data_IF_881994763565
#
_entry.id   IF_881994763565
#
_cell.length_a   1.000
_cell.length_b   1.000
_cell.length_c   1.000
_cell.angle_alpha   90.00
_cell.angle_beta   90.00
_cell.angle_gamma   90.00
#
_symmetry.space_group_name_H-M   'P 1'
#
loop_
_entity.id
_entity.type
_entity.pdbx_description
1 polymer ?
#
# COMPACT_ATOMS: atom_id res chain seq x y z
N UNK A 1 9.05 5.58 -29.95
CA UNK A 1 8.69 4.56 -29.30
C UNK A 1 7.54 5.37 -27.88
N UNK A 2 5.99 4.91 -27.93
CA UNK A 2 5.28 5.79 -26.58
C UNK A 2 5.37 5.29 -25.78
N UNK A 3 5.69 5.97 -24.59
CA UNK A 3 6.09 6.10 -23.18
C UNK A 3 5.10 5.56 -22.60
N UNK A 4 3.67 5.84 -23.15
CA UNK A 4 2.29 5.53 -22.59
C UNK A 4 2.12 3.54 -22.85
N UNK A 5 3.04 3.54 -24.75
CA UNK A 5 3.04 1.87 -25.05
C UNK A 5 4.20 0.71 -23.74
N UNK A 6 5.37 1.92 -23.92
CA UNK A 6 6.02 0.95 -22.28
C UNK A 6 5.56 0.91 -20.90
N UNK A 7 5.04 1.88 -20.44
CA UNK A 7 4.30 2.03 -19.38
C UNK A 7 3.17 0.40 -19.02
N UNK A 8 2.27 0.84 -20.26
CA UNK A 8 1.63 -0.09 -20.19
C UNK A 8 2.20 -1.53 -20.46
N UNK A 9 3.41 -1.83 -20.84
CA UNK A 9 4.01 -3.27 -21.51
C UNK A 9 4.96 -4.00 -20.35
N UNK A 10 5.41 -2.71 -19.19
CA UNK A 10 6.02 -2.87 -18.38
C UNK A 10 4.60 -3.62 -16.99
N UNK A 11 3.75 -2.79 -17.23
CA UNK A 11 2.82 -3.07 -16.20
C UNK A 11 1.81 -4.48 -16.43
N UNK A 12 2.29 -5.21 -17.95
CA UNK A 12 1.38 -6.48 -18.50
C UNK A 12 2.44 -7.62 -18.29
N UNK A 13 4.01 -7.18 -18.22
CA UNK A 13 4.27 -8.09 -18.49
C UNK A 13 4.42 -9.12 -17.12
N UNK A 14 4.50 -10.68 -17.95
CA UNK A 14 3.80 -12.20 -16.89
C UNK A 14 4.96 -12.06 -16.20
N UNK A 15 5.00 -11.86 -14.74
CA UNK A 15 6.23 -12.29 -14.15
C UNK A 15 5.90 -13.58 -14.17
N UNK A 16 7.02 -14.53 -14.46
CA UNK A 16 6.94 -15.92 -14.55
C UNK A 16 6.44 -16.71 -13.21
N UNK A 17 4.89 -16.85 -13.03
CA UNK A 17 4.33 -17.68 -12.28
C UNK A 17 3.28 -18.46 -12.87
N UNK A 18 3.33 -19.98 -12.47
CA UNK A 18 2.67 -20.65 -12.76
C UNK A 18 1.27 -20.80 -13.42
N UNK A 19 1.07 -19.48 -13.21
CA UNK A 19 -0.44 -19.45 -13.94
C UNK A 19 -0.06 -17.71 -14.46
N UNK A 20 -0.94 -17.81 -16.01
CA UNK A 20 -0.70 -16.36 -16.52
C UNK A 20 -1.60 -15.31 -15.80
N UNK A 21 -1.49 -13.64 -15.79
CA UNK A 21 -2.71 -13.30 -15.33
C UNK A 21 -3.93 -13.50 -16.23
N UNK A 22 -4.24 -13.73 -16.91
CA UNK A 22 -5.76 -14.01 -17.27
C UNK A 22 -5.91 -15.65 -16.81
N UNK A 23 -5.18 -16.43 -16.66
CA UNK A 23 -5.98 -18.01 -16.10
C UNK A 23 -6.40 -17.42 -14.54
N UNK A 24 -5.53 -16.55 -13.84
CA UNK A 24 -5.88 -16.50 -12.43
C UNK A 24 -6.98 -15.67 -12.28
N UNK A 25 -7.57 -14.39 -13.69
CA UNK A 25 -8.63 -13.55 -13.42
C UNK A 25 -9.97 -14.68 -13.59
N UNK A 26 -9.58 -15.62 -14.78
CA UNK A 26 -10.58 -16.85 -15.26
C UNK A 26 -10.98 -18.00 -13.91
N UNK A 27 -10.26 -17.90 -13.16
CA UNK A 27 -10.55 -18.90 -12.07
C UNK A 27 -11.08 -18.01 -10.55
N UNK A 28 -10.46 -16.85 -10.42
CA UNK A 28 -11.16 -15.82 -8.99
C UNK A 28 -12.50 -15.20 -9.95
N UNK A 29 -13.09 -15.44 -11.50
CA UNK A 29 -14.38 -14.88 -11.68
C UNK A 29 -15.44 -15.74 -11.81
N UNK A 30 -15.02 -17.54 -11.74
CA UNK A 30 -15.21 -18.18 -11.62
C UNK A 30 -15.80 -18.47 -10.24
N UNK A 31 -15.00 -18.28 -9.35
CA UNK A 31 -15.06 -18.47 -7.58
C UNK A 31 -16.44 -18.19 -7.01
N UNK A 32 -16.98 -18.76 -5.87
CA UNK A 32 -17.95 -18.62 -5.45
C UNK A 32 -18.19 -17.44 -4.61
N UNK A 33 -19.32 -16.41 -4.45
CA UNK A 33 -18.82 -15.49 -3.94
C UNK A 33 -18.56 -15.45 -2.24
N UNK A 34 -18.89 -16.26 -1.42
CA UNK A 34 -18.57 -16.60 -0.09
C UNK A 34 -17.02 -16.94 0.02
N UNK A 35 -16.57 -17.75 -0.86
CA UNK A 35 -15.07 -18.35 -0.92
C UNK A 35 -14.07 -16.96 -1.39
N UNK A 36 -14.80 -16.29 -2.13
CA UNK A 36 -14.06 -14.74 -2.80
C UNK A 36 -14.57 -13.74 -2.01
N UNK A 37 -15.14 -13.49 -1.43
CA UNK A 37 -14.87 -13.02 0.39
C UNK A 37 -14.11 -13.27 1.04
N UNK A 38 -14.03 -14.69 1.35
CA UNK A 38 -13.03 -15.31 2.42
C UNK A 38 -11.36 -15.52 1.90
N UNK A 39 -11.32 -15.12 0.53
CA UNK A 39 -9.85 -14.86 -0.12
C UNK A 39 -9.75 -13.23 0.33
N UNK A 40 -10.99 -12.29 0.43
CA UNK A 40 -10.38 -11.28 0.20
C UNK A 40 -10.23 -11.14 1.57
N UNK A 41 -10.78 -11.36 2.37
CA UNK A 41 -10.43 -11.27 4.02
C UNK A 41 -8.88 -11.79 5.00
N UNK A 42 -8.63 -13.17 3.99
CA UNK A 42 -7.41 -13.63 4.38
C UNK A 42 -6.39 -12.57 3.87
N UNK A 43 -6.48 -12.31 2.95
CA UNK A 43 -5.50 -11.04 2.35
C UNK A 43 -4.82 -10.13 3.28
N UNK A 44 -6.31 -9.46 3.58
CA UNK A 44 -6.10 -8.52 4.91
C UNK A 44 -5.20 -8.51 6.23
N UNK A 45 -5.03 -10.10 6.13
CA UNK A 45 -4.45 -10.72 7.44
C UNK A 45 -2.81 -10.21 6.95
N UNK A 46 -2.19 -10.50 5.70
CA UNK A 46 -0.53 -10.27 5.46
C UNK A 46 -0.02 -9.06 5.69
N UNK A 47 1.28 -9.39 6.18
CA UNK A 47 1.91 -8.43 6.73
C UNK A 47 2.97 -8.03 4.82
N UNK A 48 3.82 -7.04 5.55
CA UNK A 48 4.66 -7.06 4.31
C UNK A 48 5.52 -8.23 4.08
N UNK A 49 6.00 -8.71 4.72
CA UNK A 49 6.78 -10.12 4.17
C UNK A 49 6.09 -11.34 3.54
N UNK A 50 5.24 -11.29 3.94
CA UNK A 50 4.08 -12.30 3.63
C UNK A 50 3.62 -12.26 1.86
N UNK A 51 3.88 -10.68 1.56
CA UNK A 51 3.26 -10.32 0.02
C UNK A 51 3.85 -10.60 -1.13
N UNK A 52 3.93 -11.88 -1.78
CA UNK A 52 4.46 -12.63 -2.65
C UNK A 52 3.73 -12.22 -3.63
N UNK A 53 4.65 -12.63 -5.26
CA UNK A 53 4.36 -12.13 -6.57
C UNK A 53 2.57 -12.72 -6.77
N UNK A 54 2.33 -13.57 -6.52
CA UNK A 54 0.60 -14.15 -6.52
C UNK A 54 0.17 -13.45 -5.93
N UNK A 55 0.31 -12.88 -4.20
CA UNK A 55 -0.48 -12.57 -3.33
C UNK A 55 -0.82 -10.93 -4.09
N UNK A 56 0.18 -10.77 -4.96
CA UNK A 56 -0.04 -8.92 -5.70
C UNK A 56 -0.82 -9.33 -6.66
N UNK A 57 -0.54 -10.41 -7.57
CA UNK A 57 -1.62 -10.68 -8.43
C UNK A 57 -3.29 -11.17 -7.94
N UNK A 58 -3.52 -11.54 -7.05
CA UNK A 58 -5.17 -11.52 -6.20
C UNK A 58 -5.23 -10.00 -5.86
N UNK A 59 -4.40 -9.35 -5.05
CA UNK A 59 -4.84 -8.15 -4.90
C UNK A 59 -4.98 -7.28 -5.72
N UNK A 60 -4.66 -7.13 -6.70
CA UNK A 60 -4.86 -6.43 -8.37
C UNK A 60 -6.24 -7.12 -8.96
N UNK A 61 -6.45 -8.03 -8.89
CA UNK A 61 -8.10 -8.70 -9.06
C UNK A 61 -9.03 -7.68 -8.55
N UNK A 62 -8.95 -7.51 -7.28
CA UNK A 62 -10.20 -7.07 -6.23
C UNK A 62 -9.46 -5.58 -6.70
N UNK A 63 -9.02 -4.79 -7.22
CA UNK A 63 -8.64 -3.38 -7.32
C UNK A 63 -8.94 -3.01 -8.47
N UNK A 64 -8.96 -4.33 -9.45
CA UNK A 64 -10.23 -4.12 -11.47
C UNK A 64 -11.54 -4.55 -11.16
N UNK A 65 -11.78 -5.12 -9.87
CA UNK A 65 -13.13 -5.56 -9.72
C UNK A 65 -14.09 -4.83 -9.87
N UNK A 66 -14.19 -3.41 -9.13
CA UNK A 66 -14.81 -2.36 -9.32
C UNK A 66 -15.08 -2.18 -10.92
N UNK A 67 -14.18 -1.78 -11.43
CA UNK A 67 -14.31 -1.58 -12.92
C UNK A 67 -14.79 -2.47 -14.13
N UNK A 68 -14.62 -3.76 -13.99
CA UNK A 68 -15.15 -5.12 -14.49
C UNK A 68 -16.43 -5.06 -14.30
N UNK A 69 -16.82 -5.52 -12.85
CA UNK A 69 -18.28 -6.03 -12.65
C UNK A 69 -18.93 -5.39 -11.31
N UNK A 70 -19.14 -4.01 -11.34
CA UNK A 70 -19.48 -3.67 -10.26
C UNK A 70 -20.62 -4.21 -9.27
N UNK A 71 -21.47 -4.87 -9.88
CA UNK A 71 -22.47 -5.46 -8.95
C UNK A 71 -21.63 -6.79 -8.58
N UNK A 72 -20.59 -7.61 -8.68
CA UNK A 72 -19.58 -8.65 -8.42
C UNK A 72 -19.39 -7.99 -7.06
N UNK A 73 -18.63 -6.45 -7.65
CA UNK A 73 -17.45 -5.95 -6.94
C UNK A 73 -19.19 -5.66 -5.54
N UNK A 74 -20.11 -5.11 -5.75
CA UNK A 74 -20.95 -4.79 -4.53
C UNK A 74 -21.43 -6.31 -3.65
N UNK A 75 -21.98 -7.44 -4.88
CA UNK A 75 -21.87 -8.56 -3.78
C UNK A 75 -20.64 -9.10 -2.98
N UNK A 76 -19.24 -9.25 -3.37
CA UNK A 76 -18.46 -9.44 -2.37
C UNK A 76 -18.60 -8.61 -1.32
N UNK A 77 -18.88 -7.29 -1.85
CA UNK A 77 -18.40 -5.91 -0.69
C UNK A 77 -19.61 -6.61 0.80
N UNK A 78 -20.58 -6.92 -0.03
CA UNK A 78 -22.04 -7.37 1.11
C UNK A 78 -21.74 -8.56 1.57
N UNK A 79 -20.91 -9.73 1.21
CA UNK A 79 -21.01 -11.13 1.34
C UNK A 79 -19.44 -10.89 2.28
N UNK A 80 -18.56 -9.92 2.74
CA UNK A 80 -17.35 -9.66 3.27
C UNK A 80 -18.44 -9.29 4.96
N UNK A 81 -19.22 -8.14 5.03
CA UNK A 81 -19.68 -7.51 5.53
C UNK A 81 -20.86 -8.56 6.48
N UNK A 82 -21.20 -9.50 5.89
CA UNK A 82 -22.01 -10.79 6.51
C UNK A 82 -21.02 -11.70 7.61
N UNK A 83 -19.48 -11.88 6.67
CA UNK A 83 -18.91 -13.07 7.78
C UNK A 83 -17.59 -12.79 8.30
N UNK A 84 -17.23 -11.59 7.85
CA UNK A 84 -16.01 -10.80 8.88
C UNK A 84 -16.72 -10.56 9.68
N UNK A 85 -15.42 -10.69 11.20
CA UNK A 85 -15.42 -10.70 12.67
C UNK A 85 -15.11 -9.00 12.56
N UNK A 86 -13.81 -9.36 12.20
CA UNK A 86 -12.56 -8.00 12.95
C UNK A 86 -13.17 -6.48 11.77
N UNK A 87 -13.61 -5.60 12.84
CA UNK A 87 -13.85 -4.61 12.14
C UNK A 87 -12.83 -3.73 11.21
N UNK A 88 -12.01 -3.74 11.84
CA UNK A 88 -10.82 -3.10 10.66
C UNK A 88 -10.60 -3.82 9.39
N UNK A 89 -10.72 -4.92 9.16
CA UNK A 89 -10.96 -5.55 7.95
C UNK A 89 -11.90 -5.20 6.99
N UNK A 90 -13.55 -5.22 8.05
CA UNK A 90 -14.40 -4.49 7.42
C UNK A 90 -14.36 -3.29 6.68
N UNK A 91 -13.62 -1.84 7.50
CA UNK A 91 -13.47 -0.78 6.92
C UNK A 91 -12.21 -0.63 5.91
N UNK A 92 -11.22 -1.41 5.54
CA UNK A 92 -10.62 -1.57 4.51
C UNK A 92 -11.67 -2.18 3.17
N UNK A 93 -12.66 -1.82 3.22
CA UNK A 93 -13.38 -2.14 1.86
C UNK A 93 -14.22 -0.97 1.56
N UNK A 94 -13.63 0.36 2.52
CA UNK A 94 -14.20 1.67 2.09
C UNK A 94 -13.51 1.58 0.59
N UNK A 95 -12.08 1.35 0.35
CA UNK A 95 -11.81 1.54 -0.98
C UNK A 95 -12.11 0.73 -1.81
N UNK A 96 -12.57 -0.54 -2.06
CA UNK A 96 -13.42 -0.90 -2.85
C UNK A 96 -14.56 -0.64 -3.46
N UNK A 97 -15.82 -0.39 -1.89
CA UNK A 97 -16.56 0.16 -2.07
C UNK A 97 -16.53 1.59 -3.03
N UNK A 98 -15.87 2.56 -2.50
CA UNK A 98 -14.99 3.82 -2.87
C UNK A 98 -15.55 3.63 -4.23
N UNK A 99 -14.52 3.14 -5.17
CA UNK A 99 -14.13 2.23 -6.30
C UNK A 99 -15.75 2.39 -7.40
N UNK A 100 -16.41 1.22 -6.14
CA UNK A 100 -18.25 0.80 -7.11
C UNK A 100 -18.64 2.23 -7.30
N UNK A 101 -18.83 3.12 -5.84
CA UNK A 101 -19.52 4.22 -5.87
C UNK A 101 -19.41 5.37 -6.79
N UNK A 102 -17.74 5.63 -6.85
CA UNK A 102 -17.66 6.56 -7.51
C UNK A 102 -17.60 6.20 -9.40
N UNK A 103 -17.52 5.28 -10.16
CA UNK A 103 -17.42 4.95 -10.84
C UNK A 103 -18.96 4.08 -11.47
N UNK A 104 -19.80 3.68 -10.31
CA UNK A 104 -21.06 3.07 -10.93
C UNK A 104 -21.79 3.33 -9.90
N UNK A 105 -21.59 4.13 -9.41
CA UNK A 105 -23.02 4.94 -8.12
C UNK A 105 -24.65 4.98 -8.68
N UNK A 106 -24.40 5.58 -10.25
CA UNK A 106 -25.85 6.00 -10.59
C UNK A 106 -26.59 4.06 -10.94
N UNK A 107 -25.83 3.32 -11.21
CA UNK A 107 -26.15 1.73 -11.73
C UNK A 107 -26.50 1.14 -10.15
N UNK A 108 -25.96 1.66 -8.84
CA UNK A 108 -26.24 0.36 -7.97
C UNK A 108 -26.81 1.52 -6.82
N UNK A 109 -27.39 2.31 -7.24
CA UNK A 109 -27.74 3.11 -5.96
C UNK A 109 -28.94 2.61 -5.66
N UNK A 110 -30.04 2.19 -6.49
CA UNK A 110 -31.20 1.50 -5.98
C UNK A 110 -31.07 0.26 -5.50
N UNK A 111 -30.35 -0.32 -5.59
CA UNK A 111 -29.46 -1.49 -4.94
C UNK A 111 -28.88 -1.72 -3.94
N UNK A 112 -28.15 -0.48 -3.39
CA UNK A 112 -27.25 -0.16 -2.58
C UNK A 112 -28.39 0.65 -1.44
N UNK A 113 -29.18 1.11 -1.52
CA UNK A 113 -30.39 1.21 -0.65
C UNK A 113 -31.63 0.67 -0.13
N UNK A 114 -31.05 -0.58 -1.12
CA UNK A 114 -32.73 -2.16 -0.82
C UNK A 114 -31.60 -2.30 0.04
N UNK A 115 -30.46 -2.87 0.08
CA UNK A 115 -29.40 -3.65 0.94
C UNK A 115 -29.40 -3.21 1.79
N UNK A 116 -28.78 -1.63 2.13
CA UNK A 116 -28.70 -0.65 3.30
C UNK A 116 -30.03 -0.62 4.59
N UNK A 117 -31.44 -1.24 3.80
CA UNK A 117 -32.59 -1.18 4.88
C UNK A 117 -32.60 -2.54 6.29
N UNK A 118 -31.99 -3.42 5.56
CA UNK A 118 -32.12 -4.57 6.25
C UNK A 118 -30.31 -4.98 6.53
N UNK A 119 -29.37 -4.33 6.11
CA UNK A 119 -28.01 -4.45 6.02
C UNK A 119 -27.32 -3.15 6.90
N UNK A 120 -27.11 -2.81 8.26
CA UNK A 120 -27.06 -2.03 9.53
C UNK A 120 -25.42 -1.77 9.00
N UNK A 121 -24.49 -2.75 8.48
CA UNK A 121 -23.34 -2.76 8.47
C UNK A 121 -22.88 -2.16 6.95
N UNK A 122 -23.50 -1.90 6.54
CA UNK A 122 -23.43 -1.38 5.08
C UNK A 122 -23.75 -0.22 4.97
N UNK A 123 -24.42 0.65 6.10
CA UNK A 123 -24.79 2.09 5.92
C UNK A 123 -23.45 2.50 6.97
N UNK A 124 -23.48 1.89 7.41
CA UNK A 124 -22.09 2.04 8.26
C UNK A 124 -20.65 2.42 7.53
N UNK A 125 -20.87 1.04 6.46
CA UNK A 125 -19.24 1.15 5.81
C UNK A 125 -19.41 2.60 4.75
N UNK A 126 -21.23 2.66 3.92
CA UNK A 126 -21.26 4.04 3.43
C UNK A 126 -20.91 5.38 3.84
N UNK A 127 -20.50 5.41 5.13
CA UNK A 127 -20.84 6.61 6.13
C UNK A 127 -19.06 6.78 5.74
N UNK A 128 -18.48 5.95 5.77
CA UNK A 128 -16.79 6.31 5.18
C UNK A 128 -16.36 6.72 3.95
N UNK A 129 -17.56 6.35 2.88
CA UNK A 129 -17.19 7.03 1.34
C UNK A 129 -18.08 7.65 1.06
N UNK A 130 -19.57 7.95 1.33
CA UNK A 130 -20.35 8.66 0.59
C UNK A 130 -20.24 10.14 -0.26
N UNK A 131 -19.32 10.53 0.51
CA UNK A 131 -18.60 12.14 0.53
C UNK A 131 -17.85 12.02 -0.83
N UNK A 132 -17.82 11.01 -1.71
CA UNK A 132 -16.56 10.79 -2.86
C UNK A 132 -17.88 9.98 -4.33
N UNK A 133 -18.95 10.07 -3.56
CA UNK A 133 -19.75 9.95 -4.89
C UNK A 133 -20.14 11.47 -5.60
N UNK A 134 -20.47 11.06 -7.20
CA UNK A 134 -20.61 12.22 -7.82
C UNK A 134 -21.85 13.27 -7.19
N UNK A 135 -22.26 14.53 -7.02
CA UNK A 135 -23.27 15.84 -7.18
C UNK A 135 -24.41 14.91 -7.11
N UNK A 136 -25.63 13.99 -7.63
CA UNK A 136 -26.49 14.19 -8.29
C UNK A 136 -26.62 12.89 -7.38
N UNK A 137 -25.72 12.50 -6.82
CA UNK A 137 -26.17 10.82 -6.31
C UNK A 137 -25.46 11.11 -4.76
N UNK A 138 -24.59 12.08 -4.29
CA UNK A 138 -24.19 11.82 -2.70
C UNK A 138 -25.17 12.31 -1.92
N UNK A 139 -26.49 13.11 -2.06
CA UNK A 139 -27.44 13.24 -1.39
C UNK A 139 -28.85 11.78 -1.08
N UNK A 140 -28.44 11.07 -2.11
CA UNK A 140 -28.84 9.42 -2.25
C UNK A 140 -28.16 8.68 -0.98
N UNK A 141 -26.73 8.85 -1.16
CA UNK A 141 -26.02 8.13 -0.42
C UNK A 141 -25.51 8.85 1.27
N UNK A 142 -25.71 9.72 0.98
CA UNK A 142 -26.14 10.29 2.74
C UNK A 142 -27.53 9.94 3.31
N UNK A 143 -28.20 9.52 2.81
CA UNK A 143 -29.54 9.43 3.31
C UNK A 143 -29.74 8.14 4.15
N UNK A 144 -28.68 7.05 2.99
CA UNK A 144 -28.55 5.42 3.79
C UNK A 144 -27.68 5.68 4.45
N UNK A 145 -26.67 6.15 4.72
CA UNK A 145 -25.44 6.48 5.42
C UNK A 145 -24.92 6.69 6.80
N UNK A 146 -24.43 5.93 7.70
CA UNK A 146 -24.29 6.15 8.94
C UNK A 146 -22.79 6.42 9.21
N UNK A 147 -22.44 8.09 8.88
CA UNK A 147 -21.32 8.46 8.99
C UNK A 147 -20.29 8.17 10.50
N UNK A 148 -21.36 8.67 11.31
CA UNK A 148 -20.97 9.22 12.73
C UNK A 148 -20.62 7.48 13.69
N UNK A 149 -21.18 6.63 13.38
CA UNK A 149 -20.59 5.17 13.33
C UNK A 149 -19.40 4.82 13.06
N UNK A 150 -19.37 5.28 11.61
CA UNK A 150 -18.04 4.95 10.80
C UNK A 150 -17.13 6.09 11.51
N UNK A 151 -16.97 7.01 12.01
CA UNK A 151 -16.39 8.09 12.81
C UNK A 151 -15.84 7.39 13.80
N UNK A 152 -16.58 7.48 14.71
CA UNK A 152 -16.38 6.85 15.51
C UNK A 152 -15.46 5.66 15.85
N UNK A 153 -15.87 4.46 15.15
CA UNK A 153 -15.29 3.84 15.03
C UNK A 153 -13.64 3.78 14.30
N UNK A 154 -13.76 4.54 13.21
CA UNK A 154 -12.13 5.19 12.84
C UNK A 154 -11.31 5.53 13.42
N UNK A 155 -11.69 6.73 14.80
CA UNK A 155 -11.08 7.18 15.44
C UNK A 155 -10.67 6.30 16.36
N UNK A 156 -11.06 5.39 16.89
CA UNK A 156 -11.20 4.32 17.58
C UNK A 156 -9.81 3.25 17.43
N UNK A 157 -9.82 2.67 15.82
CA UNK A 157 -9.08 2.09 15.57
C UNK A 157 -7.79 2.54 15.04
N UNK A 158 -7.66 3.87 14.87
CA UNK A 158 -6.40 4.83 14.68
C UNK A 158 -5.96 5.30 16.26
N UNK A 159 -6.66 4.89 17.40
CA UNK A 159 -5.85 5.09 18.69
C UNK A 159 -5.21 4.04 19.19
N UNK A 160 -3.80 4.54 19.03
CA UNK A 160 -2.60 3.83 19.59
C UNK A 160 -2.61 3.77 21.35
N UNK A 161 -2.13 2.39 21.47
CA UNK A 161 -2.48 1.97 23.08
C UNK A 161 -1.36 2.93 23.46
N UNK A 162 -0.35 2.89 23.12
CA UNK A 162 0.83 3.73 24.01
C UNK A 162 1.67 4.42 22.34
N UNK A 163 1.72 5.69 22.71
CA UNK A 163 1.99 7.32 21.20
C UNK A 163 4.07 6.76 21.87
N UNK A 164 4.27 6.34 20.60
CA UNK A 164 5.86 6.50 20.49
C UNK A 164 6.07 7.76 20.25
N UNK A 165 7.57 8.13 21.63
CA UNK A 165 8.04 9.77 21.12
C UNK A 165 9.49 8.68 19.90
N UNK A 166 9.46 8.85 18.66
CA UNK A 166 10.24 8.84 17.78
C UNK A 166 11.69 9.21 17.92
N UNK A 167 11.35 10.92 17.98
CA UNK A 167 12.58 11.52 18.54
C UNK A 167 13.55 11.20 19.50
N UNK A 168 12.88 10.80 20.58
CA UNK A 168 13.61 10.30 21.92
C UNK A 168 14.47 8.71 21.91
N UNK A 169 14.13 8.10 20.50
CA UNK A 169 14.10 7.28 20.38
C UNK A 169 16.35 7.12 20.00
N UNK A 170 16.85 6.08 20.28
CA UNK A 170 18.62 5.58 19.49
C UNK A 170 17.82 5.35 18.34
N UNK A 171 19.27 5.31 17.16
CA UNK A 171 19.33 4.59 16.02
C UNK A 171 18.53 3.57 15.74
N UNK A 172 19.53 2.31 16.51
CA UNK A 172 18.96 0.99 16.67
C UNK A 172 17.58 0.44 17.14
N UNK A 173 17.09 1.15 18.13
CA UNK A 173 15.40 1.17 18.56
C UNK A 173 14.80 1.75 17.42
N UNK A 174 14.97 2.97 16.65
CA UNK A 174 14.14 3.52 15.88
C UNK A 174 14.41 2.40 14.67
N UNK A 175 15.12 1.76 14.10
CA UNK A 175 15.27 0.80 13.32
C UNK A 175 14.60 -0.27 13.26
N UNK A 176 14.34 -0.89 14.27
CA UNK A 176 13.35 -2.07 15.22
C UNK A 176 11.70 -1.65 14.90
N UNK A 177 11.18 -0.52 15.66
CA UNK A 177 9.99 -0.12 15.24
C UNK A 177 9.60 0.11 14.18
N UNK A 178 10.37 0.98 13.22
CA UNK A 178 10.14 1.05 11.56
C UNK A 178 10.00 -0.33 11.06
N UNK A 179 10.72 -1.42 11.20
CA UNK A 179 10.82 -2.70 10.57
C UNK A 179 9.42 -3.55 11.03
N UNK A 180 9.20 -3.24 12.59
CA UNK A 180 8.19 -3.56 13.16
C UNK A 180 6.80 -3.13 12.14
N UNK A 181 6.37 -2.09 12.67
CA UNK A 181 4.76 -0.80 11.91
C UNK A 181 5.31 -1.08 10.68
N UNK A 182 6.34 -1.31 9.74
CA UNK A 182 6.31 -1.62 8.08
C UNK A 182 5.73 -2.76 7.93
N UNK A 183 6.14 -4.14 8.90
CA UNK A 183 5.78 -5.37 8.75
C UNK A 183 4.37 -5.55 8.96
N UNK A 184 3.61 -4.82 9.71
CA UNK A 184 2.46 -5.11 10.26
C UNK A 184 1.50 -4.92 9.01
N UNK A 185 0.44 -6.34 8.77
CA UNK A 185 -0.75 -5.90 8.00
C UNK A 185 -1.48 -4.53 8.08
N UNK A 186 -2.12 -3.88 7.29
CA UNK A 186 -2.58 -2.72 7.79
C UNK A 186 -4.07 -2.73 8.38
N UNK A 187 -4.55 -3.94 8.87
CA UNK A 187 -5.38 -3.97 9.81
C UNK A 187 -5.37 -3.82 11.39
N UNK A 188 -4.08 -4.12 11.08
CA UNK A 188 -3.64 -3.74 12.49
C UNK A 188 -2.82 -2.36 12.71
N UNK A 189 -2.68 -1.84 12.04
CA UNK A 189 -1.93 -0.34 12.03
C UNK A 189 -2.51 0.79 12.68
N UNK A 190 -2.02 0.94 13.29
CA UNK A 190 -3.03 2.43 14.69
C UNK A 190 -2.15 3.47 14.23
N UNK A 191 -1.99 4.56 15.16
CA UNK A 191 -1.99 6.14 14.84
C UNK A 191 -0.18 5.98 14.97
N UNK A 192 0.49 5.06 15.41
CA UNK A 192 1.75 4.76 15.42
C UNK A 192 2.93 4.70 14.18
N UNK A 193 1.60 4.21 13.08
CA UNK A 193 2.20 3.68 12.00
C UNK A 193 2.15 5.23 11.22
N UNK A 194 0.76 6.05 10.91
CA UNK A 194 1.10 7.42 10.55
C UNK A 194 2.36 8.60 10.82
N UNK A 195 2.29 8.37 13.07
CA UNK A 195 3.24 9.33 13.21
C UNK A 195 5.15 9.01 12.55
N UNK A 196 5.29 7.39 12.49
CA UNK A 196 6.45 7.06 12.05
C UNK A 196 6.59 7.87 10.44
N UNK A 197 5.39 7.10 9.68
CA UNK A 197 6.01 7.97 8.35
C UNK A 197 5.64 9.69 8.54
N UNK A 198 4.91 10.64 9.29
CA UNK A 198 5.59 11.86 9.77
C UNK A 198 6.85 12.12 10.04
N UNK A 199 7.25 11.14 10.83
CA UNK A 199 8.61 11.43 11.51
C UNK A 199 9.63 11.46 10.87
N UNK A 200 9.40 10.33 9.68
CA UNK A 200 10.28 9.95 8.63
C UNK A 200 10.50 11.31 7.65
N UNK A 201 9.33 12.06 7.30
CA UNK A 201 9.25 13.20 6.45
C UNK A 201 9.89 14.25 7.16
N UNK A 202 9.95 14.40 8.99
CA UNK A 202 10.57 15.76 9.36
C UNK A 202 11.72 15.25 9.10
N UNK A 203 12.11 14.30 9.36
CA UNK A 203 13.99 13.93 9.44
C UNK A 203 14.03 14.26 7.82
N UNK A 204 13.65 13.80 6.57
CA UNK A 204 14.27 13.71 6.03
C UNK A 204 14.59 15.26 5.43
N UNK A 205 13.88 16.38 6.23
CA UNK A 205 13.52 17.97 5.74
C UNK A 205 14.48 18.74 6.66
N UNK A 206 14.55 18.15 8.00
CA UNK A 206 15.50 18.93 8.86
C UNK A 206 16.70 17.82 9.52
N UNK A 207 16.65 16.58 9.38
CA UNK A 207 17.93 15.72 10.03
C UNK A 207 18.15 15.03 9.01
N UNK A 208 18.34 15.08 7.77
CA UNK A 208 18.68 13.93 6.56
C UNK A 208 19.65 13.03 6.73
N UNK A 209 20.92 13.38 7.92
CA UNK A 209 22.05 12.44 7.97
C UNK A 209 21.25 11.04 8.97
N UNK A 210 20.30 11.59 10.13
CA UNK A 210 19.70 10.97 10.90
C UNK A 210 18.61 9.94 10.39
N UNK A 211 18.07 10.42 9.03
CA UNK A 211 17.44 9.48 7.99
C UNK A 211 18.45 8.73 7.67
N UNK A 212 19.57 8.76 7.20
CA UNK A 212 20.25 7.93 6.33
C UNK A 212 20.95 6.98 7.99
N UNK A 213 20.78 7.47 8.78
CA UNK A 213 22.04 6.32 9.91
C UNK A 213 20.54 5.39 9.93
N UNK A 214 19.76 5.85 10.17
CA UNK A 214 18.38 5.12 10.22
C UNK A 214 18.14 3.84 9.26
N UNK A 215 18.29 4.14 7.72
CA UNK A 215 18.57 3.40 6.72
C UNK A 215 19.61 2.50 6.76
N UNK A 216 20.63 2.62 7.16
CA UNK A 216 21.61 1.94 7.21
C UNK A 216 21.83 0.80 8.11
N UNK A 217 20.91 1.31 9.31
CA UNK A 217 20.35 0.88 10.55
C UNK A 217 19.61 -0.40 10.45
N UNK A 218 18.63 -0.13 9.99
CA UNK A 218 17.28 -0.89 8.79
C UNK A 218 18.42 -2.44 8.18
N UNK A 219 19.21 -1.44 7.46
CA UNK A 219 19.57 -2.30 6.68
C UNK A 219 20.51 -3.45 6.70
N UNK A 220 21.21 -3.13 8.14
CA UNK A 220 22.02 -4.38 9.22
C UNK A 220 21.01 -5.33 9.60
N UNK A 221 20.21 -4.99 10.20
CA UNK A 221 18.61 -5.84 11.21
C UNK A 221 17.85 -6.48 10.20
N UNK A 222 17.75 -6.07 8.45
CA UNK A 222 16.15 -6.58 7.95
C UNK A 222 17.38 -7.07 6.48
N UNK A 223 16.62 -8.22 6.38
CA UNK A 223 17.13 -8.82 4.44
C UNK A 223 16.06 -9.52 3.90
N UNK A 224 14.71 -9.07 4.20
CA UNK A 224 13.59 -9.59 3.69
C UNK A 224 13.49 -8.90 2.75
N UNK A 225 13.60 -9.60 0.92
CA UNK A 225 13.66 -8.55 0.09
C UNK A 225 12.42 -7.53 -0.04
N UNK A 226 11.06 -7.60 0.01
CA UNK A 226 9.89 -6.91 -0.05
C UNK A 226 10.32 -5.45 1.18
N UNK A 227 10.87 -5.93 2.06
CA UNK A 227 11.24 -4.67 3.34
C UNK A 227 12.13 -3.82 2.72
N UNK A 228 12.91 -4.47 2.23
CA UNK A 228 14.11 -3.88 1.44
C UNK A 228 13.70 -3.08 0.59
N UNK A 229 12.77 -3.11 -0.25
CA UNK A 229 11.82 -3.08 -1.40
C UNK A 229 11.13 -1.63 -1.04
N UNK A 230 10.72 -1.68 0.25
CA UNK A 230 9.78 -0.56 0.64
C UNK A 230 11.18 0.48 1.33
N UNK A 231 11.73 -0.05 1.99
CA UNK A 231 12.83 1.09 2.70
C UNK A 231 13.57 1.75 1.22
N UNK A 232 13.83 0.96 -0.20
CA UNK A 232 14.45 1.31 -1.10
C UNK A 232 13.30 2.94 -1.84
N UNK A 233 12.33 2.25 -2.12
CA UNK A 233 11.13 3.06 -2.73
C UNK A 233 10.32 4.07 -1.55
N UNK A 234 10.77 4.04 -0.64
CA UNK A 234 10.18 5.11 0.58
C UNK A 234 11.20 6.24 0.88
N UNK A 235 11.61 5.48 2.20
CA UNK A 235 13.20 6.37 2.86
C UNK A 235 14.14 6.98 2.23
N UNK A 236 15.17 5.86 1.71
CA UNK A 236 15.81 6.06 0.31
C UNK A 236 15.86 7.07 -0.48
N UNK A 237 14.74 6.38 -1.24
CA UNK A 237 14.12 7.27 -2.57
C UNK A 237 14.07 8.69 -1.82
N UNK A 238 13.08 9.15 -0.61
CA UNK A 238 12.79 10.38 -0.76
C UNK A 238 13.69 11.27 0.00
N UNK A 239 15.47 10.77 0.88
CA UNK A 239 16.43 11.00 1.22
C UNK A 239 17.15 11.22 -0.27
N UNK A 240 16.86 11.11 -1.37
CA UNK A 240 17.91 11.15 -2.12
C UNK A 240 18.17 12.40 -3.17
N UNK A 241 18.94 13.67 -2.86
CA UNK A 241 18.83 14.84 -3.51
C UNK A 241 20.17 14.88 -3.98
N UNK A 242 20.23 16.72 -4.21
CA UNK A 242 21.26 16.93 -4.58
C UNK A 242 22.25 17.18 -3.23
N UNK A 243 21.84 18.01 -2.51
CA UNK A 243 22.71 17.69 -0.87
C UNK A 243 23.13 16.82 0.33
N UNK A 244 22.53 15.43 -0.36
CA UNK A 244 23.07 14.60 0.47
C UNK A 244 23.64 13.34 -0.50
N UNK A 245 23.74 13.58 -2.13
CA UNK A 245 24.22 12.53 -3.08
C UNK A 245 25.85 12.49 -2.32
N UNK A 246 26.46 13.44 -1.92
CA UNK A 246 27.96 12.89 -1.85
C UNK A 246 28.26 12.36 -0.19
N UNK A 247 27.25 12.36 0.48
CA UNK A 247 27.15 11.02 1.56
C UNK A 247 26.78 10.11 1.03
N UNK A 248 25.68 9.97 0.22
CA UNK A 248 25.12 8.39 -0.38
C UNK A 248 26.00 7.71 -1.23
N UNK A 249 27.09 8.16 -2.47
CA UNK A 249 28.38 7.60 -2.62
C UNK A 249 29.37 7.09 -1.91
N UNK A 250 29.39 7.83 -0.79
CA UNK A 250 30.50 7.16 0.31
C UNK A 250 30.24 5.97 0.63
N UNK A 251 28.39 5.89 1.34
CA UNK A 251 28.02 4.86 2.10
C UNK A 251 28.06 3.48 0.62
N UNK A 252 27.38 4.41 -0.05
CA UNK A 252 27.69 3.22 -1.46
C UNK A 252 29.01 2.17 -2.06
N UNK A 253 29.91 3.42 -1.95
CA UNK A 253 31.24 2.76 -2.23
C UNK A 253 31.38 2.11 -0.71
N UNK A 254 31.50 1.75 0.73
CA UNK A 254 32.28 1.50 1.11
C UNK A 254 31.11 0.89 1.94
N UNK A 255 30.27 0.04 1.26
CA UNK A 255 29.33 -1.18 1.65
C UNK A 255 28.28 -1.16 0.47
N UNK A 256 28.52 -2.53 -0.06
CA UNK A 256 27.90 -3.43 -0.75
C UNK A 256 26.00 -3.46 -1.29
N UNK A 257 26.04 -3.87 0.40
CA UNK A 257 24.49 -3.97 0.37
C UNK A 257 24.06 -2.59 0.28
N UNK A 258 24.15 -1.70 0.76
CA UNK A 258 23.45 -0.56 0.35
C UNK A 258 23.54 0.15 -0.98
N UNK A 259 24.65 -0.53 -1.32
CA UNK A 259 24.91 -0.59 -3.10
C UNK A 259 23.61 -1.20 -3.70
N UNK A 260 23.30 -2.07 -3.77
CA UNK A 260 22.20 -2.96 -3.68
C UNK A 260 20.50 -2.51 -3.33
N UNK A 261 21.09 -1.81 -2.52
CA UNK A 261 19.64 -1.30 -2.01
C UNK A 261 19.22 0.37 -3.15
N UNK A 262 20.16 0.88 -3.23
CA UNK A 262 19.99 2.01 -3.94
C UNK A 262 19.21 1.45 -5.24
N UNK A 263 19.72 0.53 -5.85
CA UNK A 263 19.47 -0.41 -6.84
C UNK A 263 17.56 -0.04 -6.96
N UNK A 264 17.07 -0.08 -5.87
CA UNK A 264 15.57 0.08 -5.57
C UNK A 264 15.10 1.29 -5.55
N UNK A 265 15.70 2.09 -5.68
CA UNK A 265 14.80 3.87 -5.80
C UNK A 265 14.58 3.93 -6.80
N UNK A 266 14.04 4.38 -7.57
CA UNK A 266 13.33 5.33 -8.48
C UNK A 266 13.62 6.86 -8.50
N UNK A 267 14.55 6.89 -9.30
CA UNK A 267 14.86 8.35 -9.38
C UNK A 267 15.13 8.84 -11.16
N UNK A 268 14.12 8.06 -11.71
CA UNK A 268 14.09 8.37 -13.54
C UNK A 268 13.41 9.63 -13.75
N UNK A 269 13.23 10.65 -12.70
CA UNK A 269 12.67 12.08 -12.95
C UNK A 269 13.42 13.04 -12.72
N UNK A 270 14.32 12.62 -12.04
CA UNK A 270 15.10 13.63 -10.67
C UNK A 270 15.87 14.48 -12.28
N UNK A 271 16.55 15.70 -11.28
CA UNK A 271 17.39 16.44 -12.26
C UNK A 271 18.62 15.65 -13.03
N UNK A 272 18.90 16.08 -14.22
CA UNK A 272 19.88 15.32 -15.26
C UNK A 272 21.24 15.07 -14.04
N UNK A 273 21.57 16.47 -13.81
CA UNK A 273 23.12 15.18 -12.73
C UNK A 273 22.93 14.83 -11.32
N UNK A 274 21.81 15.00 -10.75
CA UNK A 274 21.38 13.63 -9.67
C UNK A 274 21.27 12.52 -10.45
N UNK A 275 20.60 11.93 -11.49
CA UNK A 275 20.58 11.06 -12.08
C UNK A 275 22.26 10.44 -13.08
N UNK A 276 22.68 11.20 -13.53
CA UNK A 276 24.29 10.93 -13.81
C UNK A 276 25.06 10.14 -12.85
N UNK A 277 24.51 11.14 -11.55
CA UNK A 277 25.65 10.26 -9.92
C UNK A 277 25.25 9.22 -9.87
N UNK A 278 24.05 8.76 -9.69
CA UNK A 278 22.94 7.87 -9.16
C UNK A 278 23.49 6.32 -10.14
N UNK A 279 23.29 6.81 -11.64
CA UNK A 279 23.50 5.78 -12.68
C UNK A 279 24.99 5.28 -12.81
N UNK A 280 25.72 6.05 -12.19
CA UNK A 280 27.03 6.35 -11.76
C UNK A 280 27.66 5.10 -10.74
N UNK A 281 27.18 4.98 -9.80
CA UNK A 281 27.13 4.62 -8.56
C UNK A 281 26.54 2.64 -8.83
N UNK A 282 25.19 2.74 -9.82
CA UNK A 282 24.47 1.81 -10.09
C UNK A 282 25.34 0.72 -11.02
N UNK A 283 25.53 1.76 -12.33
CA UNK A 283 26.42 0.73 -13.15
C UNK A 283 27.57 0.66 -12.91
N UNK A 284 28.28 1.30 -12.06
CA UNK A 284 29.68 0.61 -11.46
C UNK A 284 29.86 -0.29 -10.43
N UNK A 285 28.34 -0.85 -9.92
CA UNK A 285 27.61 -1.69 -9.07
C UNK A 285 27.46 -2.96 -10.12
N UNK A 286 26.92 -2.38 -11.30
CA UNK A 286 26.79 -3.58 -12.21
C UNK A 286 27.71 -4.22 -13.11
N UNK A 287 29.37 -3.45 -12.96
CA UNK A 287 30.39 -3.69 -13.44
C UNK A 287 31.56 -5.00 -11.92
N UNK A 288 30.85 -4.81 -11.14
CA UNK A 288 30.82 -5.27 -9.53
C UNK A 288 30.30 -6.87 -9.91
N UNK A 289 30.31 -7.60 -10.61
CA UNK A 289 29.28 -9.16 -10.85
C UNK A 289 28.51 -9.06 -9.46
N UNK A 290 27.06 -9.24 -10.30
CA UNK A 290 25.97 -9.96 -9.25
C UNK A 290 25.43 -11.32 -9.75
N UNK A 291 26.29 -11.60 -11.14
CA UNK A 291 25.60 -12.74 -11.92
C UNK A 291 26.77 -13.95 -11.39
N UNK A 292 27.30 -14.11 -10.32
CA UNK A 292 28.05 -15.36 -9.89
C UNK A 292 27.66 -15.93 -8.32
#
# INVERSE_FOLDING_TARGET
MDFIEQARNAATMAIPGPRTPQQLQDELDRMAMPELASLWCELQYLGLRDKTGEVWSRLLYFDRLPHRSPERALAMVLAVLRSEAHKSVKMQLNDKLMLVLVGHGALLIDECERQARDTPQLRWLIGGVYRWTPEPLQSRFEAIADPDAWYADCEAHKRAVAAIDFAALSIPALARIWVELSCMPDKDRDANWSALSDYERELRDDDPDRLLEMILEILRIEHHPLVLSYLAAGPLENLVGIDTIARIEREAAASEPFCALLGGVWYNSVEPELKARLDAIVDGAHGRNWRS
#
